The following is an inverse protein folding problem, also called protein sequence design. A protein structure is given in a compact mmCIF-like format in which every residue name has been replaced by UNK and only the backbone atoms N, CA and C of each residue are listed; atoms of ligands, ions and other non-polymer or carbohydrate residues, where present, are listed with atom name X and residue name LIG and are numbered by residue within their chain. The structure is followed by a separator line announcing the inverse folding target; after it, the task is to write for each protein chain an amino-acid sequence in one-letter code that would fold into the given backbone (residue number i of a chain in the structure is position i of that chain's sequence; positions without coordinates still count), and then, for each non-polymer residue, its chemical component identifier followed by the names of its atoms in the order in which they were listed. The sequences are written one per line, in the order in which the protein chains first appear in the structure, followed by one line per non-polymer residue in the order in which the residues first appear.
data_IF_394533695427
#
_entry.id   IF_394533695427
#
_cell.length_a   1.000
_cell.length_b   1.000
_cell.length_c   1.000
_cell.angle_alpha   90.00
_cell.angle_beta   90.00
_cell.angle_gamma   90.00
#
_symmetry.space_group_name_H-M   'P 1'
#
loop_
_entity.id
_entity.type
_entity.pdbx_description
1 polymer ?
#
# COMPACT_ATOMS: atom_id res chain seq x y z
N UNK A 1 -18.31 12.40 -15.62
CA UNK A 1 -16.45 13.17 -14.82
C UNK A 1 -17.07 13.52 -13.47
N UNK A 2 -16.28 13.51 -12.67
CA UNK A 2 -16.70 13.73 -10.87
C UNK A 2 -15.54 14.68 -10.90
N UNK A 3 -16.06 16.07 -9.86
CA UNK A 3 -15.12 17.31 -9.55
C UNK A 3 -14.51 16.64 -8.81
N UNK A 4 -12.65 17.45 -9.16
CA UNK A 4 -12.02 17.64 -7.90
C UNK A 4 -12.57 17.46 -6.74
N UNK A 5 -13.26 18.39 -6.17
CA UNK A 5 -13.53 18.76 -5.26
C UNK A 5 -14.50 17.35 -4.19
N UNK A 6 -15.20 16.32 -5.32
CA UNK A 6 -15.31 14.98 -4.74
C UNK A 6 -14.59 14.30 -4.03
N UNK A 7 -13.87 13.96 -4.91
CA UNK A 7 -12.27 13.38 -4.12
C UNK A 7 -11.67 13.25 -3.19
N UNK A 8 -11.11 12.50 -2.35
CA UNK A 8 -10.57 12.14 -1.29
C UNK A 8 -9.23 11.54 -1.50
N UNK A 9 -8.01 12.32 -1.44
CA UNK A 9 -6.50 11.57 -1.89
C UNK A 9 -6.03 11.55 -0.77
N UNK A 10 -5.52 9.65 -0.45
CA UNK A 10 -4.67 9.75 0.64
C UNK A 10 -3.33 9.78 0.20
N UNK A 11 -2.79 10.62 1.01
CA UNK A 11 -0.64 10.93 1.16
C UNK A 11 -0.59 10.59 2.16
N UNK A 12 0.87 10.04 2.00
CA UNK A 12 1.98 10.03 2.94
C UNK A 12 2.33 11.45 3.46
N UNK A 13 2.41 11.97 4.99
CA UNK A 13 2.76 12.93 5.13
C UNK A 13 3.90 12.76 5.52
N UNK A 14 4.79 13.44 4.08
CA UNK A 14 6.27 13.71 3.83
C UNK A 14 7.16 14.84 3.34
N UNK A 15 7.90 15.29 3.69
CA UNK A 15 8.10 16.43 3.15
C UNK A 15 8.42 16.18 1.72
N UNK A 16 8.91 15.46 0.91
CA UNK A 16 9.00 14.81 -0.27
C UNK A 16 7.28 15.07 -1.01
N UNK A 17 6.49 14.99 -0.47
CA UNK A 17 5.08 15.21 -0.66
C UNK A 17 4.38 16.81 -0.44
N UNK A 18 5.52 17.43 0.08
CA UNK A 18 4.36 18.99 0.29
C UNK A 18 3.85 19.60 -1.00
N UNK A 19 4.68 19.32 -2.06
CA UNK A 19 4.37 19.94 -3.30
C UNK A 19 3.17 19.15 -3.83
N UNK A 20 2.88 17.57 -3.90
CA UNK A 20 2.19 17.26 -4.06
C UNK A 20 0.69 17.76 -3.65
N UNK A 21 1.29 17.58 -2.37
CA UNK A 21 -0.37 18.18 -0.91
C UNK A 21 -0.69 19.55 -1.54
N UNK A 22 0.60 20.53 -2.14
CA UNK A 22 0.16 21.73 -2.21
C UNK A 22 -1.02 21.93 -3.82
N UNK A 23 -0.47 21.14 -4.54
CA UNK A 23 -1.31 21.49 -5.63
C UNK A 23 -2.51 20.61 -5.90
N UNK A 24 -2.49 19.37 -4.97
CA UNK A 24 -4.30 18.67 -4.63
C UNK A 24 -5.11 19.68 -4.52
N UNK A 25 -4.60 20.67 -3.17
CA UNK A 25 -5.57 21.51 -2.54
C UNK A 25 -6.29 22.91 -3.53
N UNK A 26 -4.81 22.96 -4.44
CA UNK A 26 -4.93 23.91 -5.69
C UNK A 26 -6.32 23.91 -6.74
N UNK A 27 -6.28 22.60 -6.28
CA UNK A 27 -7.71 21.98 -7.33
C UNK A 27 -8.51 21.75 -6.93
N UNK A 28 -8.84 21.34 -5.30
CA UNK A 28 -9.95 21.34 -4.36
C UNK A 28 -10.13 20.24 -3.97
N UNK A 29 -9.23 18.91 -4.39
CA UNK A 29 -9.30 17.82 -3.50
C UNK A 29 -9.33 17.67 -2.09
N UNK A 30 -10.64 16.80 -1.45
CA UNK A 30 -10.12 16.20 0.09
C UNK A 30 -8.76 15.57 -0.15
N UNK A 31 -8.09 15.99 1.36
CA UNK A 31 -7.11 15.11 1.51
C UNK A 31 -7.11 14.32 3.02
N UNK A 32 -6.39 13.19 2.91
CA UNK A 32 -6.24 12.14 4.17
C UNK A 32 -4.60 12.00 4.28
N UNK A 33 -3.80 12.46 4.70
CA UNK A 33 -2.44 12.57 5.50
C UNK A 33 -2.45 11.15 6.57
N UNK A 34 -2.07 10.05 6.19
CA UNK A 34 -1.52 9.51 6.91
C UNK A 34 0.07 9.02 7.19
N UNK A 35 0.95 9.34 8.83
CA UNK A 35 2.14 9.06 8.97
C UNK A 35 2.54 8.50 8.35
N UNK A 36 2.20 6.84 8.13
CA UNK A 36 3.13 5.61 7.49
C UNK A 36 1.90 5.12 7.45
N UNK A 37 2.15 3.61 6.11
CA UNK A 37 0.99 2.48 5.95
C UNK A 37 1.11 2.97 4.70
N UNK A 38 1.65 3.24 3.55
CA UNK A 38 1.34 3.53 2.15
C UNK A 38 0.68 1.86 1.64
N UNK A 39 1.42 0.87 1.65
CA UNK A 39 0.37 0.00 1.21
C UNK A 39 -1.04 -0.52 1.78
N UNK A 40 -0.70 0.26 3.05
CA UNK A 40 -2.62 -0.34 3.58
C UNK A 40 -3.48 1.17 2.96
N UNK A 41 -2.53 2.60 3.00
CA UNK A 41 -3.24 3.67 2.20
C UNK A 41 -3.80 3.26 0.62
N UNK A 42 -3.36 2.22 -0.01
CA UNK A 42 -3.28 2.05 -1.19
C UNK A 42 -4.60 0.90 -1.24
N UNK A 43 -4.44 -0.45 -0.34
CA UNK A 43 -5.69 -1.01 -0.11
C UNK A 43 -6.90 -0.21 0.56
N UNK A 44 -6.63 0.82 1.28
CA UNK A 44 -8.08 1.11 1.50
C UNK A 44 -8.96 1.98 0.32
N UNK A 45 -8.17 2.25 -0.69
CA UNK A 45 -8.95 2.75 -2.07
C UNK A 45 -9.63 2.14 -2.52
N UNK A 46 -9.72 0.35 -1.88
CA UNK A 46 -10.54 -0.34 -2.89
C UNK A 46 -12.01 -0.70 -1.80
N UNK A 47 -11.45 -0.30 -0.89
CA UNK A 47 -12.62 -0.53 0.29
C UNK A 47 -13.34 0.20 0.36
N UNK A 48 -14.80 0.35 0.26
CA UNK A 48 -15.90 0.63 0.17
C UNK A 48 -16.69 1.46 1.25
N UNK A 49 -16.15 0.74 2.32
CA UNK A 49 -15.88 1.25 3.67
C UNK A 49 -15.40 2.97 4.13
N UNK A 50 -14.20 2.98 3.04
CA UNK A 50 -13.20 4.24 3.39
C UNK A 50 -13.87 5.05 2.53
N UNK A 51 -13.62 6.38 2.88
CA UNK A 51 -13.93 7.29 1.91
C UNK A 51 -12.98 8.00 0.99
N UNK A 52 -11.41 6.94 0.93
CA UNK A 52 -10.69 7.04 0.18
C UNK A 52 -10.41 7.19 -1.57
N UNK A 53 -10.76 7.81 -2.04
CA UNK A 53 -11.01 7.28 -3.51
C UNK A 53 -9.56 7.38 -4.58
N UNK A 54 -8.52 7.94 -3.83
CA UNK A 54 -7.51 7.73 -4.31
C UNK A 54 -6.16 7.31 -3.95
N UNK A 55 -4.65 6.80 -3.75
CA UNK A 55 -3.88 7.15 -3.13
C UNK A 55 -2.75 7.66 -4.19
N UNK A 56 -2.10 8.68 -3.82
CA UNK A 56 -1.18 9.43 -4.52
C UNK A 56 0.54 9.84 -3.71
N UNK A 57 1.30 9.50 -4.49
CA UNK A 57 2.48 9.62 -3.63
C UNK A 57 3.90 8.84 -3.92
N UNK A 58 5.31 9.49 -3.56
CA UNK A 58 6.57 8.17 -3.78
C UNK A 58 7.06 8.04 -3.14
N UNK A 59 7.42 6.11 -2.97
CA UNK A 59 8.15 5.53 -2.08
C UNK A 59 8.91 4.56 -2.59
N UNK A 60 9.33 3.42 -1.94
CA UNK A 60 10.52 2.75 -2.33
C UNK A 60 9.63 1.68 -3.77
N UNK A 61 10.23 1.32 -4.68
CA UNK A 61 9.93 0.25 -5.89
C UNK A 61 9.16 -0.99 -5.14
N UNK A 62 9.91 -1.95 -4.20
CA UNK A 62 9.16 -2.96 -3.30
C UNK A 62 7.85 -2.39 -2.49
N UNK A 63 7.59 -1.50 -2.15
CA UNK A 63 6.13 -0.91 -1.10
C UNK A 63 5.48 -0.87 -2.80
N UNK A 64 5.85 -0.59 -4.06
CA UNK A 64 5.26 -0.53 -5.27
C UNK A 64 4.32 -1.72 -5.68
N UNK A 65 5.50 -2.44 -6.02
CA UNK A 65 5.36 -3.96 -6.38
C UNK A 65 4.15 -4.32 -4.80
N UNK A 66 4.53 -4.42 -4.09
CA UNK A 66 3.44 -5.03 -2.88
C UNK A 66 2.25 -4.28 -2.97
N UNK A 67 1.92 -3.00 -3.34
CA UNK A 67 0.67 -2.43 -3.69
C UNK A 67 -0.16 -2.90 -4.79
N UNK A 68 0.67 -3.23 -5.69
CA UNK A 68 0.14 -3.76 -7.47
C UNK A 68 -0.57 -5.53 -6.40
N UNK A 69 0.48 -5.98 -6.04
CA UNK A 69 0.28 -7.30 -5.93
C UNK A 69 -1.11 -7.41 -4.66
N UNK A 70 -1.09 -6.47 -4.04
CA UNK A 70 -2.56 -6.43 -3.19
C UNK A 70 -3.95 -5.91 -3.79
N UNK A 71 -3.77 -4.62 -4.54
CA UNK A 71 -4.45 -4.16 -5.72
C UNK A 71 -5.05 -5.48 -6.58
N UNK A 72 -3.70 -6.33 -7.13
CA UNK A 72 -4.43 -7.35 -7.88
C UNK A 72 -5.24 -8.59 -7.49
N UNK A 73 -5.65 -8.21 -6.35
CA UNK A 73 -6.18 -9.72 -5.29
C UNK A 73 -7.83 -8.89 -5.15
N UNK A 74 -7.57 -7.60 -5.31
CA UNK A 74 -9.11 -6.81 -4.71
C UNK A 74 -9.80 -6.17 -6.47
N UNK A 75 -9.31 -6.14 -7.32
CA UNK A 75 -9.05 -5.65 -8.19
C UNK A 75 -9.74 -3.96 -8.47
N UNK A 76 -8.63 -3.07 -8.07
CA UNK A 76 -7.70 -2.09 -8.07
C UNK A 76 -6.97 -1.64 -9.02
N UNK A 77 -7.02 -0.68 -9.50
CA UNK A 77 -6.19 -0.03 -10.33
C UNK A 77 -4.70 0.82 -10.02
N UNK A 78 -3.74 1.04 -10.93
CA UNK A 78 -2.22 1.43 -10.75
C UNK A 78 -1.81 1.83 -11.89
N UNK A 79 -1.26 3.24 -11.77
CA UNK A 79 -0.36 3.75 -12.20
C UNK A 79 0.57 3.94 -11.52
N UNK A 80 1.97 4.08 -12.14
CA UNK A 80 3.52 4.63 -11.12
C UNK A 80 4.58 4.54 -12.57
N UNK A 81 5.52 5.21 -12.20
CA UNK A 81 6.56 5.09 -12.18
C UNK A 81 8.20 5.34 -12.12
N UNK A 82 9.21 4.86 -12.35
CA UNK A 82 10.86 5.09 -11.54
C UNK A 82 10.62 6.75 -11.90
N UNK A 83 11.36 6.72 -10.29
CA UNK A 83 11.78 8.51 -9.98
C UNK A 83 13.28 8.38 -9.65
N UNK A 84 14.44 8.76 -10.51
CA UNK A 84 15.50 8.97 -10.67
C UNK A 84 15.99 9.85 -9.81
N UNK A 85 16.69 9.89 -8.69
CA UNK A 85 17.86 11.10 -8.19
C UNK A 85 18.68 11.34 -9.14
N UNK A 86 19.61 10.77 -9.39
CA UNK A 86 20.83 10.81 -9.90
C UNK A 86 21.00 9.92 -11.92
N UNK A 87 22.22 10.34 -12.63
CA UNK A 87 22.22 9.93 -13.23
C UNK A 87 23.36 8.26 -13.00
N UNK A 88 23.59 7.72 -11.36
CA UNK A 88 24.02 6.58 -11.28
C UNK A 88 22.81 5.61 -11.14
N UNK A 89 21.47 6.37 -10.39
CA UNK A 89 20.12 5.25 -10.45
C UNK A 89 19.57 5.28 -12.05
N UNK A 90 19.77 5.79 -13.12
CA UNK A 90 19.35 5.85 -14.66
C UNK A 90 20.36 5.40 -15.22
N UNK A 91 21.94 4.96 -14.58
CA UNK A 91 22.64 4.08 -15.21
C UNK A 91 22.30 3.00 -14.66
N UNK A 92 22.37 2.62 -13.65
CA UNK A 92 21.93 1.26 -13.22
C UNK A 92 20.56 0.55 -14.03
N UNK A 93 19.84 1.24 -13.72
CA UNK A 93 18.06 1.07 -14.29
C UNK A 93 18.45 0.81 -15.75
N UNK A 94 19.56 0.95 -17.00
CA UNK A 94 19.68 0.88 -18.14
C UNK A 94 20.79 -0.34 -18.05
N UNK A 95 21.37 -0.34 -16.89
CA UNK A 95 22.02 -1.71 -16.89
C UNK A 95 21.10 -3.23 -16.87
N UNK A 96 20.30 -2.75 -15.85
CA UNK A 96 18.74 -4.16 -15.66
C UNK A 96 17.83 -4.26 -16.95
N UNK A 97 18.33 -3.66 -17.87
CA UNK A 97 17.36 -3.34 -19.61
C UNK A 97 15.98 -2.79 -18.77
N UNK A 98 16.31 -2.07 -18.53
CA UNK A 98 15.34 -0.95 -18.44
C UNK A 98 15.88 0.10 -19.73
N UNK A 99 14.74 0.53 -20.93
CA UNK A 99 15.39 1.01 -22.03
C UNK A 99 14.14 2.94 -21.94
N UNK A 100 13.05 2.51 -21.84
CA UNK A 100 12.24 3.61 -21.54
C UNK A 100 12.46 4.03 -19.62
N UNK A 101 12.90 4.66 -19.52
CA UNK A 101 13.35 5.42 -17.82
C UNK A 101 11.73 6.51 -17.46
N UNK A 102 11.39 6.65 -18.50
CA UNK A 102 10.03 7.38 -18.39
C UNK A 102 8.69 6.86 -18.38
N UNK A 103 8.63 5.53 -18.69
CA UNK A 103 7.64 4.60 -18.45
C UNK A 103 6.52 4.35 -17.58
N UNK A 104 5.56 4.91 -17.84
CA UNK A 104 4.19 4.56 -17.23
C UNK A 104 4.24 3.05 -16.66
N UNK A 105 3.86 2.23 -15.91
CA UNK A 105 4.16 1.14 -15.63
C UNK A 105 2.11 1.03 -14.77
N UNK A 106 1.32 0.21 -15.46
CA UNK A 106 0.24 -0.44 -14.93
C UNK A 106 0.22 -1.34 -13.88
N UNK A 107 -0.76 -2.16 -13.04
CA UNK A 107 -0.62 -3.43 -12.32
C UNK A 107 -0.72 -4.45 -13.16
N UNK A 108 -0.66 -4.91 -14.05
CA UNK A 108 -0.10 -6.25 -15.10
C UNK A 108 1.13 -6.43 -15.17
N UNK A 109 1.15 -5.16 -15.53
CA UNK A 109 2.91 -4.83 -15.76
C UNK A 109 3.77 -5.38 -14.32
N UNK A 110 3.38 -4.79 -13.11
CA UNK A 110 4.26 -4.84 -11.83
C UNK A 110 3.72 -6.09 -10.82
N UNK A 111 2.23 -6.78 -11.17
CA UNK A 111 2.21 -8.04 -10.60
C UNK A 111 1.38 -8.82 -11.43
N UNK A 112 2.12 -9.48 -12.55
CA UNK A 112 1.73 -10.48 -13.04
C UNK A 112 1.33 -11.98 -12.26
N UNK A 113 0.34 -12.90 -13.13
CA UNK A 113 -0.45 -13.78 -12.48
C UNK A 113 -0.83 -13.93 -11.29
N UNK A 114 -1.23 -15.11 -11.16
CA UNK A 114 -1.57 -15.52 -9.30
C UNK A 114 -0.76 -14.89 -8.32
N UNK A 115 -1.60 -13.57 -7.70
CA UNK A 115 -0.80 -13.51 -6.59
C UNK A 115 -1.57 -13.99 -5.14
N UNK A 116 -0.55 -13.70 -4.37
CA UNK A 116 -1.31 -14.01 -3.16
C UNK A 116 -0.41 -12.43 -2.25
N UNK A 117 -1.72 -12.19 -1.52
CA UNK A 117 -1.18 -11.58 -0.43
C UNK A 117 -0.84 -11.60 0.89
N UNK A 118 -0.18 -11.38 1.86
CA UNK A 118 0.06 -11.88 3.21
C UNK A 118 0.46 -10.97 4.08
N UNK A 119 -0.25 -10.37 4.71
CA UNK A 119 0.01 -9.30 6.04
C UNK A 119 -0.17 -9.11 7.45
N UNK A 120 1.05 -9.30 8.36
CA UNK A 120 -0.15 -9.48 9.89
C UNK A 120 0.30 -8.08 10.48
N UNK A 121 -0.55 -7.32 11.24
CA UNK A 121 -0.20 -5.71 12.09
C UNK A 121 0.58 -6.25 13.08
N UNK A 122 2.11 -5.52 13.00
CA UNK A 122 2.58 -5.43 13.99
C UNK A 122 2.37 -4.18 15.26
N UNK A 123 1.84 -3.05 14.71
CA UNK A 123 1.57 -1.95 15.55
C UNK A 123 0.17 -1.96 15.00
N UNK A 124 -1.05 -1.17 15.92
CA UNK A 124 -2.31 -0.80 15.39
C UNK A 124 -2.19 -0.21 14.07
N UNK A 125 -3.26 0.02 12.92
CA UNK A 125 -3.29 0.47 11.82
C UNK A 125 -4.53 0.54 11.09
N UNK A 126 -4.48 1.17 9.82
CA UNK A 126 -5.62 1.36 9.46
C UNK A 126 -6.26 0.00 9.01
N UNK A 127 -5.32 -0.83 8.15
CA UNK A 127 -5.52 -2.31 7.78
C UNK A 127 -5.97 -3.53 8.94
N UNK A 128 -5.23 -3.22 9.45
CA UNK A 128 -4.82 -4.64 10.42
C UNK A 128 -4.42 -4.11 12.12
N UNK A 129 -5.06 -4.55 13.24
CA UNK A 129 -4.88 -4.31 14.93
C UNK A 129 -2.96 -4.98 14.54
N UNK A 130 -2.76 -4.20 15.69
CA UNK A 130 -1.26 -4.71 15.92
C UNK A 130 -1.13 -6.09 17.12
N UNK A 131 0.35 -6.74 17.72
CA UNK A 131 0.46 -7.61 18.54
C UNK A 131 -0.29 -7.60 19.80
N UNK A 132 -1.07 -7.53 20.58
CA UNK A 132 -1.28 -7.39 21.81
C UNK A 132 -1.14 -8.65 22.71
N UNK A 133 -0.73 -8.47 24.04
CA UNK A 133 -0.87 -9.52 24.93
C UNK A 133 -1.66 -8.81 25.82
N UNK A 134 -2.48 -10.03 25.93
CA UNK A 134 -3.91 -10.52 27.25
C UNK A 134 -3.25 -10.38 28.28
N UNK A 135 -4.03 -10.10 29.09
CA UNK A 135 -3.87 -10.13 30.57
C UNK A 135 -3.56 -11.44 31.42
N UNK A 136 -3.51 -12.57 30.81
CA UNK A 136 -2.97 -13.95 31.12
C UNK A 136 -1.91 -14.40 30.16
N UNK A 137 -1.22 -13.76 29.10
CA UNK A 137 -0.26 -13.69 28.81
C UNK A 137 0.03 -14.33 27.44
N UNK A 138 -1.69 -14.40 27.11
CA UNK A 138 -2.11 -15.16 25.72
C UNK A 138 -1.13 -13.51 24.66
N UNK A 139 -1.50 -13.97 23.69
CA UNK A 139 -1.07 -13.01 22.39
C UNK A 139 -2.04 -13.31 21.32
N UNK A 140 -2.24 -11.89 21.18
CA UNK A 140 -3.28 -11.87 19.40
C UNK A 140 -2.57 -10.74 18.44
N UNK A 141 -2.87 -11.68 17.34
CA UNK A 141 -2.80 -11.34 16.28
C UNK A 141 -3.73 -11.15 14.74
N UNK A 142 -3.62 -10.10 14.03
CA UNK A 142 -4.66 -10.01 13.27
C UNK A 142 -4.22 -9.88 11.69
N UNK A 143 -4.34 -11.11 10.95
CA UNK A 143 -3.42 -10.90 9.32
C UNK A 143 -4.42 -11.08 8.65
N UNK A 144 -4.40 -10.33 7.32
CA UNK A 144 -5.05 -10.21 5.98
C UNK A 144 -4.38 -11.40 4.92
N UNK A 145 -5.18 -12.43 4.24
CA UNK A 145 -4.85 -13.23 2.86
C UNK A 145 -5.65 -12.89 1.66
N UNK A 146 -4.94 -13.00 0.57
CA UNK A 146 -5.71 -11.92 -0.01
C UNK A 146 -5.09 -12.93 -1.80
N UNK A 147 -6.32 -13.72 -2.58
CA UNK A 147 -5.56 -14.40 -3.76
C UNK A 147 -5.89 -13.45 -4.81
N UNK A 148 -5.21 -13.48 -5.79
CA UNK A 148 -5.95 -12.98 -6.91
C UNK A 148 -6.92 -13.69 -8.25
N UNK A 149 -6.59 -14.75 -7.96
CA UNK A 149 -7.47 -16.05 -9.20
C UNK A 149 -8.59 -16.41 -8.16
N UNK A 150 -8.74 -16.13 -7.24
CA UNK A 150 -10.39 -16.28 -6.28
C UNK A 150 -11.07 -15.04 -5.75
N UNK A 151 -10.35 -14.01 -5.88
CA UNK A 151 -10.59 -12.71 -5.14
C UNK A 151 -11.24 -12.92 -4.16
N UNK A 152 -10.38 -13.63 -2.96
CA UNK A 152 -10.83 -14.18 -1.78
C UNK A 152 -10.11 -13.36 -1.01
N UNK A 153 -11.10 -12.89 0.30
CA UNK A 153 -10.09 -11.98 1.42
C UNK A 153 -10.44 -12.84 2.61
N UNK A 154 -9.30 -13.21 3.27
CA UNK A 154 -9.47 -13.49 4.67
C UNK A 154 -8.90 -12.70 5.54
N UNK A 155 -9.77 -12.80 6.46
CA UNK A 155 -9.23 -11.14 7.73
C UNK A 155 -8.92 -12.45 9.05
N UNK A 156 -7.93 -12.73 9.26
CA UNK A 156 -7.62 -14.43 10.37
C UNK A 156 -6.97 -13.18 11.75
N UNK A 157 -7.94 -13.71 12.87
CA UNK A 157 -7.80 -13.35 14.62
C UNK A 157 -7.33 -14.47 14.78
N UNK A 158 -5.96 -14.53 15.05
CA UNK A 158 -5.43 -15.35 16.08
C UNK A 158 -4.72 -15.59 17.52
N UNK A 159 -4.82 -16.09 18.11
CA UNK A 159 -4.49 -16.04 19.88
C UNK A 159 -3.46 -17.26 19.86
N UNK A 160 -2.60 -16.85 20.34
CA UNK A 160 -1.53 -17.64 20.47
C UNK A 160 -1.09 -17.75 22.39
N UNK A 161 -1.08 -19.13 22.67
CA UNK A 161 -0.86 -19.50 24.13
C UNK A 161 0.93 -19.20 24.25
N UNK A 162 0.98 -19.34 25.75
CA UNK A 162 2.10 -18.37 26.18
C UNK A 162 3.39 -19.44 25.47
N UNK A 163 4.09 -18.58 24.93
CA UNK A 163 5.21 -19.08 24.62
C UNK A 163 5.90 -19.81 25.34
N UNK A 164 5.91 -21.54 24.89
CA UNK A 164 6.93 -22.48 25.78
C UNK A 164 8.25 -21.37 25.80
N UNK A 165 8.76 -20.86 27.22
CA UNK A 165 9.39 -20.55 27.29
C UNK A 165 10.41 -21.91 27.46
N UNK A 166 11.35 -22.14 27.39
CA UNK A 166 12.17 -23.75 27.32
C UNK A 166 12.69 -22.86 29.38
N UNK A 167 12.24 -23.83 30.24
CA UNK A 167 12.68 -23.88 31.63
C UNK A 167 14.29 -23.70 31.52
#
# INVERSE_FOLDING_TARGET
GVSPSEIIVCVLDRARHEKLIAELRSIGCGIMLIPDGDVAGVIATTNPETTIDMYMGSGGAPEGVLACAALRCVGGQFKGRLLFRNDDERGRARKWGLTDLDKIYDLEELAKGDCIFAATGVTDGSLLHGVKTLRDGRITTETIVMRASSGTVRRVKSEHGRANQPR
#
